data_IF_867005074091
#
_entry.id   IF_867005074091
#
_cell.length_a   1.000
_cell.length_b   1.000
_cell.length_c   1.000
_cell.angle_alpha   90.00
_cell.angle_beta   90.00
_cell.angle_gamma   90.00
#
_symmetry.space_group_name_H-M   'P 1'
#
loop_
_entity.id
_entity.type
_entity.pdbx_description
1 polymer ?
#
# COMPACT_ATOMS: atom_id res chain seq x y z
N UNK A 1 -12.08 -1.41 -10.81
CA UNK A 1 -11.51 -0.69 -10.33
C UNK A 1 -10.27 -0.16 -10.08
N UNK A 2 -9.76 0.60 -10.51
CA UNK A 2 -8.27 1.14 -10.28
C UNK A 2 -7.67 1.76 -9.19
N UNK A 3 -6.44 1.39 -8.40
CA UNK A 3 -5.72 2.12 -7.47
C UNK A 3 -4.71 3.01 -7.77
N UNK A 4 -4.27 4.35 -7.57
CA UNK A 4 -3.06 4.87 -8.33
C UNK A 4 -2.48 4.67 -7.33
N UNK A 5 -1.01 4.37 -6.69
CA UNK A 5 -0.25 4.78 -5.54
C UNK A 5 1.04 5.19 -5.94
N UNK A 6 1.68 5.75 -4.69
CA UNK A 6 3.04 5.98 -5.08
C UNK A 6 3.93 5.92 -3.61
N UNK A 7 5.14 5.64 -4.48
CA UNK A 7 5.96 5.75 -2.85
C UNK A 7 6.33 6.68 -1.69
N UNK A 8 6.32 7.38 -2.58
CA UNK A 8 6.20 8.88 -1.35
C UNK A 8 4.98 9.27 -1.02
N UNK A 9 4.87 10.26 -0.29
CA UNK A 9 3.64 11.30 0.45
C UNK A 9 3.44 12.14 -0.56
N UNK A 10 4.67 13.02 -1.63
CA UNK A 10 4.38 13.89 -2.17
C UNK A 10 4.24 13.33 -3.78
N UNK A 11 4.80 12.46 -4.08
CA UNK A 11 4.15 12.17 -5.03
C UNK A 11 3.07 11.09 -5.41
N UNK A 12 2.31 10.32 -4.24
CA UNK A 12 1.02 10.13 -4.34
C UNK A 12 0.14 11.58 -4.55
N UNK A 13 0.73 12.45 -3.60
CA UNK A 13 -0.37 13.66 -3.71
C UNK A 13 -0.81 13.74 -5.27
N UNK A 14 0.88 14.01 -6.03
CA UNK A 14 0.51 14.69 -7.19
C UNK A 14 -0.54 14.08 -8.52
N UNK A 15 -0.52 12.49 -7.76
CA UNK A 15 -1.30 11.27 -8.98
C UNK A 15 -2.58 11.47 -7.63
N UNK A 16 -3.12 12.34 -7.15
CA UNK A 16 -4.10 12.02 -6.19
C UNK A 16 -4.82 10.60 -6.00
N UNK A 17 -3.31 9.85 -5.49
CA UNK A 17 -3.31 8.32 -5.25
C UNK A 17 -3.29 8.65 -3.79
N UNK A 18 -2.18 7.05 -3.36
CA UNK A 18 -2.03 7.31 -2.00
C UNK A 18 -0.67 6.28 -1.88
N UNK A 19 -0.26 6.47 -0.65
CA UNK A 19 1.29 5.80 -0.56
C UNK A 19 0.73 4.41 -0.92
N UNK A 20 1.93 3.47 -1.56
CA UNK A 20 2.16 2.20 -1.17
C UNK A 20 2.11 1.35 0.01
N UNK A 21 2.56 1.88 0.86
CA UNK A 21 2.88 1.73 2.66
C UNK A 21 1.54 1.91 3.16
N UNK A 22 0.16 2.59 2.73
CA UNK A 22 -0.85 2.62 2.95
C UNK A 22 -1.90 2.17 2.41
N UNK A 23 -1.85 1.56 1.27
CA UNK A 23 -3.12 1.18 0.36
C UNK A 23 -2.54 -0.22 1.24
N UNK A 24 -1.15 -0.85 0.97
CA UNK A 24 -1.33 -2.60 1.39
C UNK A 24 -0.90 -2.89 2.81
N UNK A 25 -0.72 -1.67 4.19
CA UNK A 25 -0.81 -1.81 5.42
C UNK A 25 0.96 -2.44 5.65
N UNK A 26 1.93 -2.03 4.63
CA UNK A 26 3.44 -2.46 5.22
C UNK A 26 3.86 -1.80 6.15
N UNK A 27 4.77 -2.37 6.75
CA UNK A 27 5.76 -2.00 7.71
C UNK A 27 6.64 -0.67 7.15
N UNK A 28 6.87 0.35 7.85
CA UNK A 28 7.94 1.43 7.31
C UNK A 28 9.15 0.51 7.59
N UNK A 29 10.10 0.50 6.68
CA UNK A 29 11.55 0.47 6.83
C UNK A 29 12.51 1.49 7.53
N UNK A 30 13.01 1.25 8.12
CA UNK A 30 14.13 2.21 8.38
C UNK A 30 15.51 1.99 8.00
N UNK A 31 16.65 2.49 7.59
CA UNK A 31 18.24 2.25 7.76
C UNK A 31 18.38 0.81 6.79
N UNK A 32 17.50 0.85 5.41
CA UNK A 32 17.71 -0.11 4.35
C UNK A 32 17.92 -1.70 5.39
N UNK A 33 17.10 -1.77 6.18
CA UNK A 33 16.62 -2.83 7.03
C UNK A 33 15.55 -3.22 6.54
N UNK A 34 15.62 -4.27 5.24
CA UNK A 34 14.18 -5.21 4.96
C UNK A 34 13.43 -5.57 6.02
N UNK A 35 12.13 -5.33 6.34
CA UNK A 35 11.62 -6.43 7.43
C UNK A 35 10.85 -7.44 7.58
N UNK A 36 11.75 -8.32 7.97
CA UNK A 36 11.42 -9.94 8.04
C UNK A 36 10.05 -9.94 7.83
N UNK A 37 9.38 -10.99 6.56
CA UNK A 37 7.71 -11.24 6.39
C UNK A 37 7.25 -11.28 7.76
N UNK A 38 6.56 -10.55 8.21
CA UNK A 38 5.64 -10.85 9.21
C UNK A 38 3.99 -10.44 8.72
N UNK A 39 3.16 -11.97 9.50
CA UNK A 39 2.11 -12.07 8.78
C UNK A 39 1.23 -11.04 9.56
N UNK A 40 0.22 -10.88 8.65
CA UNK A 40 -0.87 -9.45 9.24
C UNK A 40 -1.97 -10.16 9.94
N UNK A 41 -2.31 -9.22 11.18
CA UNK A 41 -3.65 -9.91 11.67
C UNK A 41 -4.60 -10.02 11.43
N UNK A 42 -5.68 -11.03 11.61
CA UNK A 42 -6.73 -11.39 11.33
C UNK A 42 -7.00 -10.01 10.52
N UNK A 43 -7.53 -9.16 11.30
CA UNK A 43 -8.60 -7.62 11.16
C UNK A 43 -7.51 -7.25 10.07
N UNK A 44 -6.28 -6.89 10.41
CA UNK A 44 -5.63 -6.14 8.67
C UNK A 44 -5.84 -7.09 7.35
N UNK A 45 -5.84 -8.52 7.80
CA UNK A 45 -5.74 -9.15 6.79
C UNK A 45 -7.76 -9.18 6.41
N UNK A 46 -8.58 -8.69 6.92
CA UNK A 46 -10.08 -8.32 6.73
C UNK A 46 -10.19 -7.14 5.95
N UNK A 47 -9.63 -6.17 6.81
CA UNK A 47 -9.46 -4.94 5.71
C UNK A 47 -9.05 -4.95 4.82
N UNK A 48 -7.72 -5.70 4.10
CA UNK A 48 -7.49 -5.91 3.12
C UNK A 48 -7.84 -6.00 2.04
N UNK A 49 -8.30 -7.82 2.60
CA UNK A 49 -9.52 -8.30 1.59
C UNK A 49 -10.54 -7.53 1.05
N UNK A 50 -11.57 -6.45 2.03
CA UNK A 50 -12.17 -5.31 1.60
C UNK A 50 -12.16 -4.16 0.94
N UNK A 51 -10.70 -3.91 1.22
CA UNK A 51 -10.32 -2.67 0.08
C UNK A 51 -10.04 -3.34 -0.68
N UNK A 52 -9.37 -4.66 -1.29
CA UNK A 52 -8.75 -4.72 -2.29
C UNK A 52 -9.53 -5.73 -3.30
N UNK A 53 -10.83 -6.11 -2.72
CA UNK A 53 -11.72 -7.21 -3.31
C UNK A 53 -12.14 -6.62 -4.58
N UNK A 54 -12.41 -5.44 -4.91
CA UNK A 54 -12.75 -4.98 -6.73
C UNK A 54 -11.92 -4.49 -7.52
N UNK A 55 -10.41 -4.26 -6.97
CA UNK A 55 -9.56 -3.86 -7.23
C UNK A 55 -9.35 -4.70 -8.76
N UNK A 56 -8.79 -3.98 -9.91
CA UNK A 56 -8.65 -4.75 -10.89
C UNK A 56 -7.23 -4.57 -11.30
N UNK A 57 -6.75 -3.45 -11.45
CA UNK A 57 -5.57 -2.65 -11.90
C UNK A 57 -4.51 -1.26 -10.51
N UNK A 58 -3.70 -1.91 -10.84
CA UNK A 58 -2.63 -0.81 -9.73
C UNK A 58 -1.97 -0.45 -10.83
N UNK A 59 -1.98 0.84 -10.77
CA UNK A 59 -0.76 1.92 -11.33
C UNK A 59 0.30 2.24 -10.31
N UNK A 60 1.30 2.64 -10.50
CA UNK A 60 2.50 2.65 -9.63
C UNK A 60 3.37 4.14 -10.06
N UNK A 61 3.07 5.31 -9.46
CA UNK A 61 3.95 6.30 -9.65
C UNK A 61 4.83 6.67 -8.63
N UNK A 62 5.75 7.15 -9.01
CA UNK A 62 7.35 7.43 -8.34
C UNK A 62 7.78 7.33 -7.20
#
# INVERSE_FOLDING_TARGET
MCAIVAPTGIAAFNVGGLTIHRLFQLPIEHEGKTAGYRALSKEAQKRIKMTLKNLKIIIVDD
#
